data_IF_978936408549
#
_entry.id   IF_978936408549
#
_cell.length_a   1.000
_cell.length_b   1.000
_cell.length_c   1.000
_cell.angle_alpha   90.00
_cell.angle_beta   90.00
_cell.angle_gamma   90.00
#
_symmetry.space_group_name_H-M   'P 1'
#
loop_
_entity.id
_entity.type
_entity.pdbx_description
1 polymer ?
#
# COMPACT_ATOMS: atom_id res chain seq x y z
N UNK A 1 0.06 -9.92 -5.55
CA UNK A 1 -0.67 -9.72 -4.74
C UNK A 1 0.19 -9.83 -3.16
N UNK A 2 -0.35 -9.02 -2.16
CA UNK A 2 -0.12 -9.16 -0.47
C UNK A 2 -1.06 -9.72 -0.47
N UNK A 3 -1.40 -10.86 0.72
CA UNK A 3 -2.39 -11.15 1.49
C UNK A 3 -2.16 -11.36 2.51
N UNK A 4 -3.08 -11.32 3.40
CA UNK A 4 -2.65 -12.08 5.31
C UNK A 4 -3.79 -13.12 5.54
N UNK A 5 -5.29 -12.86 4.66
CA UNK A 5 -6.22 -13.80 5.63
C UNK A 5 -6.16 -14.83 4.80
N UNK A 6 -5.63 -16.16 5.76
CA UNK A 6 -5.56 -17.66 5.45
C UNK A 6 -7.29 -18.20 4.66
N UNK A 7 -7.67 -17.19 5.40
CA UNK A 7 -9.16 -17.73 4.60
C UNK A 7 -9.78 -17.66 2.76
N UNK A 8 -9.40 -16.55 2.50
CA UNK A 8 -9.50 -16.13 1.38
C UNK A 8 -8.11 -16.69 0.71
N UNK A 9 -6.58 -16.71 0.82
CA UNK A 9 -6.11 -17.43 0.08
C UNK A 9 -5.98 -18.68 -0.70
N UNK A 10 -7.09 -19.51 -0.51
CA UNK A 10 -7.60 -20.65 -0.82
C UNK A 10 -8.07 -20.46 -2.47
N UNK A 11 -8.92 -19.34 -1.83
CA UNK A 11 -9.92 -18.89 -3.13
C UNK A 11 -9.12 -17.70 -3.98
N UNK A 12 -8.24 -16.79 -3.66
CA UNK A 12 -7.56 -16.15 -5.10
C UNK A 12 -6.21 -17.56 -5.89
N UNK A 13 -6.04 -18.20 -4.75
CA UNK A 13 -5.30 -19.22 -5.59
C UNK A 13 -5.71 -19.82 -6.77
N UNK A 14 -7.22 -20.53 -6.20
CA UNK A 14 -7.94 -21.36 -7.76
C UNK A 14 -8.54 -20.44 -8.74
N UNK A 15 -8.11 -18.90 -8.68
CA UNK A 15 -8.81 -18.04 -9.11
C UNK A 15 -7.53 -17.81 -10.10
N UNK A 16 -6.29 -17.07 -10.12
CA UNK A 16 -5.52 -16.65 -10.44
C UNK A 16 -3.91 -17.69 -10.44
N UNK A 17 -3.66 -18.92 -9.62
CA UNK A 17 -2.79 -19.61 -10.26
C UNK A 17 -2.44 -20.02 -11.48
N UNK A 18 -2.99 -20.00 -12.33
CA UNK A 18 -2.87 -20.27 -13.54
C UNK A 18 -2.67 -19.33 -14.47
N UNK A 19 -2.29 -17.94 -13.80
CA UNK A 19 -2.00 -16.01 -14.39
C UNK A 19 -0.46 -16.25 -13.95
N UNK A 20 0.72 -16.92 -14.62
CA UNK A 20 1.86 -16.55 -14.47
C UNK A 20 2.57 -15.22 -14.29
N UNK A 21 1.67 -13.81 -14.36
CA UNK A 21 2.30 -12.76 -14.52
C UNK A 21 1.35 -11.90 -12.78
N UNK A 22 0.65 -12.91 -12.01
CA UNK A 22 -0.23 -12.76 -10.58
C UNK A 22 0.85 -14.04 -9.73
N UNK A 23 1.53 -13.03 -8.83
CA UNK A 23 2.23 -13.86 -7.54
C UNK A 23 1.15 -13.68 -6.78
N UNK A 24 0.98 -14.66 -5.78
CA UNK A 24 -0.08 -14.20 -4.75
C UNK A 24 1.44 -14.61 -3.46
N UNK A 25 1.45 -13.95 -2.94
CA UNK A 25 2.39 -13.60 -1.41
C UNK A 25 1.28 -13.81 -0.33
N UNK A 26 1.48 -14.91 0.67
CA UNK A 26 0.84 -15.08 1.85
C UNK A 26 1.54 -13.93 2.67
N UNK A 27 1.36 -12.97 3.18
CA UNK A 27 2.53 -11.90 4.01
C UNK A 27 1.56 -10.67 5.40
N UNK A 28 2.37 -10.80 5.73
CA UNK A 28 1.36 -9.08 6.84
C UNK A 28 2.18 -8.08 5.57
N UNK A 29 0.97 -7.01 4.70
CA UNK A 29 1.80 -5.93 4.14
C UNK A 29 2.55 -4.56 5.42
N UNK A 30 2.60 -4.84 6.35
CA UNK A 30 2.91 -3.91 7.17
C UNK A 30 4.75 -4.49 7.36
N UNK A 31 4.94 -5.88 7.43
CA UNK A 31 6.03 -6.87 7.92
C UNK A 31 6.80 -6.80 6.27
N UNK A 32 6.19 -6.59 5.54
CA UNK A 32 6.51 -7.24 3.86
C UNK A 32 8.01 -6.35 3.61
N UNK A 33 8.69 -6.65 3.19
CA UNK A 33 9.61 -6.43 2.64
C UNK A 33 9.53 -6.16 1.04
N UNK A 34 9.37 -4.47 1.02
CA UNK A 34 9.22 -4.10 -0.23
C UNK A 34 10.55 -3.85 -2.05
N UNK A 35 11.58 -3.50 -1.03
CA UNK A 35 12.90 -3.50 -1.54
C UNK A 35 13.15 -4.87 -2.41
N UNK A 36 12.65 -6.15 -1.55
CA UNK A 36 12.65 -7.58 -2.68
C UNK A 36 11.97 -7.67 -3.78
N UNK A 37 11.27 -6.51 -3.76
CA UNK A 37 10.20 -6.95 -5.22
C UNK A 37 10.80 -6.20 -6.23
N UNK A 38 11.49 -5.55 -6.31
CA UNK A 38 12.05 -3.85 -7.22
C UNK A 38 13.43 -4.93 -7.53
N UNK A 39 13.55 -6.09 -7.73
CA UNK A 39 14.48 -6.88 -8.32
C UNK A 39 15.54 -5.81 -9.67
N UNK A 40 14.46 -5.66 -10.58
CA UNK A 40 14.69 -5.35 -11.96
C UNK A 40 15.31 -3.97 -12.01
N UNK A 41 15.09 -3.01 -11.09
CA UNK A 41 15.37 -1.74 -11.45
C UNK A 41 14.19 -0.79 -12.17
N UNK A 42 13.18 -1.53 -11.94
CA UNK A 42 11.72 -1.17 -11.96
C UNK A 42 11.24 -0.55 -11.03
N UNK A 43 10.90 0.82 -10.95
CA UNK A 43 9.86 1.17 -9.80
C UNK A 43 8.68 0.75 -10.18
N UNK A 44 8.50 0.27 -8.80
CA UNK A 44 7.30 -0.43 -8.13
C UNK A 44 5.73 0.29 -8.34
N UNK A 45 4.69 -0.12 -8.60
CA UNK A 45 3.60 0.62 -8.14
C UNK A 45 2.54 0.12 -7.53
N UNK A 46 2.11 0.45 -6.81
CA UNK A 46 1.29 0.09 -5.40
C UNK A 46 -0.07 0.30 -5.77
N UNK A 47 -0.95 -0.94 -5.73
CA UNK A 47 -2.45 -0.42 -6.17
C UNK A 47 -3.20 -1.98 -4.55
N UNK A 48 -3.87 -1.22 -3.99
CA UNK A 48 -5.00 -2.08 -3.26
C UNK A 48 -5.86 -1.38 -2.88
N UNK A 49 -6.96 -1.46 -2.01
CA UNK A 49 -8.23 -1.90 -1.02
C UNK A 49 -7.28 -1.77 0.77
N UNK A 50 -7.12 -0.80 1.22
CA UNK A 50 -6.31 -0.72 2.41
C UNK A 50 -7.16 -0.72 3.28
N UNK A 51 -7.11 -1.64 4.41
CA UNK A 51 -8.39 -1.99 5.34
C UNK A 51 -8.25 -0.88 6.11
N UNK A 52 -9.01 -0.01 7.26
CA UNK A 52 -8.80 1.10 7.40
C UNK A 52 -7.74 1.49 8.95
N UNK A 53 -8.03 0.21 9.84
CA UNK A 53 -6.97 0.02 10.80
C UNK A 53 -5.55 -0.33 10.64
N UNK A 54 -5.32 -0.62 9.45
CA UNK A 54 -3.67 -0.42 8.96
C UNK A 54 -3.35 0.39 7.70
N UNK A 55 -4.37 1.75 7.33
CA UNK A 55 -4.07 2.28 6.24
C UNK A 55 -3.25 3.16 6.47
N UNK A 56 -2.61 4.03 7.54
CA UNK A 56 -1.81 4.80 7.51
C UNK A 56 -0.55 4.24 8.21
N UNK A 57 -0.36 2.87 9.01
CA UNK A 57 0.60 2.37 9.04
C UNK A 57 1.33 1.85 8.04
N UNK A 58 0.31 1.32 6.89
CA UNK A 58 0.87 1.15 5.94
C UNK A 58 1.03 1.60 5.04
N UNK A 59 1.03 3.36 4.73
CA UNK A 59 0.59 4.44 3.91
C UNK A 59 2.52 4.91 4.39
N UNK A 60 2.52 5.01 5.37
CA UNK A 60 3.97 5.54 6.08
C UNK A 60 4.70 4.10 5.94
N UNK A 61 4.92 3.21 5.73
CA UNK A 61 6.20 2.16 4.87
C UNK A 61 5.85 2.16 4.12
N UNK A 62 5.35 2.28 2.60
CA UNK A 62 5.73 2.52 1.69
C UNK A 62 5.91 4.01 1.39
N UNK A 63 5.79 5.40 2.24
CA UNK A 63 6.62 6.24 1.96
C UNK A 63 7.92 6.44 2.22
N UNK A 64 8.09 5.74 3.11
CA UNK A 64 9.41 5.20 3.12
C UNK A 64 10.59 4.78 2.10
N UNK A 65 9.81 3.73 1.19
CA UNK A 65 10.24 2.69 0.56
C UNK A 65 9.71 4.09 -1.16
N UNK A 66 9.78 5.34 -1.06
CA UNK A 66 9.17 6.21 -1.86
C UNK A 66 10.25 6.25 -3.53
N UNK A 67 11.73 5.76 -2.23
CA UNK A 67 12.53 5.90 -3.54
C UNK A 67 12.35 4.35 -4.89
N UNK A 68 11.79 3.38 -4.52
CA UNK A 68 11.68 2.34 -5.75
C UNK A 68 10.29 2.69 -6.01
N UNK A 69 9.34 3.21 -5.62
CA UNK A 69 7.68 3.30 -5.88
C UNK A 69 7.92 4.37 -7.12
N UNK A 70 7.17 4.38 -7.66
CA UNK A 70 6.37 4.94 -9.19
C UNK A 70 5.18 6.04 -8.47
N UNK A 71 4.06 5.35 -8.23
CA UNK A 71 3.25 5.64 -7.85
C UNK A 71 2.31 4.44 -7.25
N UNK A 72 1.36 5.38 -6.04
CA UNK A 72 0.35 4.39 -5.21
C UNK A 72 -0.97 4.82 -5.27
N UNK A 73 -1.81 3.68 -5.61
CA UNK A 73 -3.44 4.16 -5.83
C UNK A 73 -4.08 3.10 -5.00
N UNK A 74 -4.39 4.08 -3.73
CA UNK A 74 -5.40 3.34 -2.92
C UNK A 74 -6.71 3.41 -2.91
N UNK A 75 -7.77 2.44 -2.66
CA UNK A 75 -8.90 2.88 -2.22
C UNK A 75 -8.99 3.16 -0.39
N UNK A 76 -9.28 3.98 0.00
CA UNK A 76 -9.41 4.36 1.88
C UNK A 76 -10.84 4.81 2.21
N UNK A 77 -11.04 5.28 3.24
CA UNK A 77 -12.21 6.25 3.65
C UNK A 77 -11.87 7.39 3.60
N UNK A 78 -13.56 8.07 3.64
CA UNK A 78 -12.92 9.41 2.99
C UNK A 78 -12.08 10.09 3.99
N UNK A 79 -12.08 10.00 4.97
CA UNK A 79 -11.47 11.07 6.25
C UNK A 79 -10.13 10.66 6.02
N UNK A 80 -9.49 9.81 5.63
CA UNK A 80 -8.09 9.29 5.78
C UNK A 80 -7.88 10.58 4.12
N UNK A 81 -8.32 9.97 3.32
CA UNK A 81 -8.07 10.70 1.93
C UNK A 81 -7.90 12.24 2.10
N UNK A 82 -9.01 12.85 3.07
CA UNK A 82 -9.22 14.24 3.70
C UNK A 82 -8.12 14.87 4.03
N UNK A 83 -7.46 13.72 5.22
CA UNK A 83 -5.95 13.87 5.89
C UNK A 83 -4.66 14.40 4.98
N UNK A 84 -5.28 12.89 4.13
CA UNK A 84 -3.41 13.24 2.99
C UNK A 84 -3.82 14.14 1.99
N UNK A 85 -5.09 14.46 1.54
CA UNK A 85 -4.85 15.55 0.97
C UNK A 85 -5.37 17.38 1.66
N UNK A 86 -4.72 17.30 2.53
CA UNK A 86 -4.65 18.34 3.47
C UNK A 86 -4.20 19.79 3.43
N UNK A 87 -4.51 20.98 3.38
CA UNK A 87 -3.65 21.92 3.23
C UNK A 87 -3.12 22.48 4.34
N UNK A 88 -1.74 23.14 4.22
CA UNK A 88 -1.62 24.31 5.55
C UNK A 88 -2.85 24.73 6.03
N UNK A 89 -2.87 24.73 6.95
CA UNK A 89 -3.61 25.78 8.03
C UNK A 89 -5.27 24.94 8.34
N UNK A 90 -5.77 24.07 6.97
CA UNK A 90 -6.65 23.29 7.56
C UNK A 90 -6.98 22.50 8.67
N UNK A 91 -7.96 22.12 9.59
CA UNK A 91 -8.17 21.10 10.79
C UNK A 91 -7.72 20.04 10.15
N UNK A 92 -7.33 19.45 9.40
CA UNK A 92 -7.35 17.81 9.11
C UNK A 92 -5.43 17.79 8.35
N UNK A 93 -5.13 18.98 8.55
CA UNK A 93 -3.57 19.23 8.31
C UNK A 93 -2.52 18.80 9.58
N UNK A 94 -2.38 17.31 9.26
CA UNK A 94 -1.85 16.85 10.09
C UNK A 94 -0.80 16.21 10.09
N UNK A 95 0.30 14.99 10.99
CA UNK A 95 1.14 14.21 10.63
C UNK A 95 1.37 13.43 9.33
N UNK A 96 -0.50 13.23 8.77
CA UNK A 96 -0.45 11.99 8.07
C UNK A 96 -0.33 13.15 6.77
N UNK A 97 -0.77 14.29 6.72
CA UNK A 97 -0.99 14.71 5.37
C UNK A 97 0.67 15.47 4.65
N UNK A 98 1.15 15.69 6.45
CA UNK A 98 2.94 16.66 6.06
C UNK A 98 3.33 15.73 5.38
N UNK A 99 3.36 14.34 6.38
CA UNK A 99 4.39 12.96 5.44
C UNK A 99 4.42 13.08 4.48
N UNK A 100 3.12 12.76 3.63
CA UNK A 100 2.70 12.48 2.48
C UNK A 100 3.23 13.29 1.68
N UNK A 101 3.23 14.78 1.94
CA UNK A 101 3.48 15.99 1.10
C UNK A 101 5.06 15.95 0.67
N UNK A 102 5.48 15.49 1.76
CA UNK A 102 7.40 15.42 2.00
C UNK A 102 7.64 14.63 1.04
N UNK A 103 7.76 13.54 0.86
CA UNK A 103 7.54 12.23 -0.27
C UNK A 103 7.20 12.84 -1.47
#
# INVERSE_FOLDING_TARGET
>A
VIELDRDLIPSLLAVYSVNPRCKLLSADALKFDFAALAADSQPLRVVGNLPYNISTPLIFRLLENAAIIRDMHFMLQLEVVERLAATPGSKDWGRLGIMAQYY
#
